data_IF_775206424868
#
_entry.id   IF_775206424868
#
_cell.length_a   1.000
_cell.length_b   1.000
_cell.length_c   1.000
_cell.angle_alpha   90.00
_cell.angle_beta   90.00
_cell.angle_gamma   90.00
#
_symmetry.space_group_name_H-M   'P 1'
#
loop_
_entity.id
_entity.type
_entity.pdbx_description
1 polymer ?
#
# COMPACT_ATOMS: atom_id res chain seq x y z
N UNK A 1 5.91 -27.90 -34.76
CA UNK A 1 7.00 -27.24 -33.96
C UNK A 1 6.68 -25.88 -33.51
N UNK A 2 6.84 -25.04 -34.74
CA UNK A 2 6.94 -23.29 -34.91
C UNK A 2 5.47 -22.65 -33.69
N UNK A 3 4.23 -23.19 -33.70
CA UNK A 3 2.93 -23.02 -32.97
C UNK A 3 3.77 -22.91 -31.39
N UNK A 4 4.44 -23.98 -30.88
CA UNK A 4 4.37 -25.05 -29.47
C UNK A 4 5.40 -23.84 -29.06
N UNK A 5 6.42 -23.21 -29.96
CA UNK A 5 7.54 -22.46 -29.48
C UNK A 5 6.79 -21.42 -29.87
N UNK A 6 5.65 -20.35 -30.16
CA UNK A 6 5.42 -19.13 -30.47
C UNK A 6 4.54 -19.09 -28.69
N UNK A 7 3.32 -20.43 -28.36
CA UNK A 7 2.64 -20.49 -27.17
C UNK A 7 3.32 -19.98 -26.05
N UNK A 8 4.86 -20.93 -25.91
CA UNK A 8 6.02 -21.06 -25.03
C UNK A 8 6.40 -19.54 -24.71
N UNK A 9 6.36 -18.52 -25.57
CA UNK A 9 7.16 -17.14 -25.33
C UNK A 9 6.16 -16.16 -25.41
N UNK A 10 4.68 -16.79 -25.86
CA UNK A 10 3.85 -15.36 -25.00
C UNK A 10 3.59 -16.00 -23.86
N UNK A 11 3.34 -17.23 -23.28
CA UNK A 11 3.12 -17.42 -21.61
C UNK A 11 4.49 -17.08 -20.80
N UNK A 12 5.61 -17.13 -21.20
CA UNK A 12 6.74 -16.54 -20.52
C UNK A 12 6.63 -14.64 -20.69
N UNK A 13 6.05 -13.85 -21.79
CA UNK A 13 5.86 -12.82 -21.71
C UNK A 13 4.55 -12.36 -20.58
N UNK A 14 3.45 -12.91 -20.61
CA UNK A 14 2.42 -13.16 -19.56
C UNK A 14 2.97 -13.31 -18.55
N UNK A 15 3.46 -14.11 -17.83
CA UNK A 15 4.20 -14.58 -16.80
C UNK A 15 5.07 -13.25 -16.13
N UNK A 16 5.76 -13.35 -16.87
CA UNK A 16 6.97 -11.93 -16.67
C UNK A 16 6.11 -10.51 -16.61
N UNK A 17 5.21 -10.50 -17.02
CA UNK A 17 4.03 -9.00 -16.93
C UNK A 17 3.12 -9.11 -15.56
N UNK A 18 2.94 -10.25 -15.22
CA UNK A 18 1.48 -10.38 -14.28
C UNK A 18 3.00 -10.10 -12.78
N UNK A 19 3.90 -10.95 -13.06
CA UNK A 19 5.09 -10.86 -11.89
C UNK A 19 5.34 -9.69 -11.62
N UNK A 20 5.81 -8.56 -12.53
CA UNK A 20 6.12 -7.16 -12.63
C UNK A 20 5.12 -6.56 -12.09
N UNK A 21 3.56 -6.65 -12.22
CA UNK A 21 2.92 -5.82 -11.86
C UNK A 21 2.78 -6.26 -10.35
N UNK A 22 2.47 -7.81 -10.12
CA UNK A 22 2.31 -8.38 -8.32
C UNK A 22 3.77 -7.13 -7.48
N UNK A 23 4.94 -7.57 -8.03
CA UNK A 23 5.87 -6.96 -7.66
C UNK A 23 5.90 -5.82 -7.43
N UNK A 24 5.74 -4.69 -8.87
CA UNK A 24 5.04 -3.22 -8.50
C UNK A 24 4.02 -3.08 -7.77
N UNK A 25 2.55 -3.60 -7.41
CA UNK A 25 2.41 -3.52 -6.52
C UNK A 25 2.15 -3.73 -4.27
N UNK A 26 3.20 -4.86 -4.59
CA UNK A 26 3.45 -5.27 -3.15
C UNK A 26 4.25 -3.95 -3.07
N UNK A 27 5.30 -3.90 -3.74
CA UNK A 27 6.34 -2.55 -3.20
C UNK A 27 5.58 -1.21 -2.98
N UNK A 28 4.90 -0.85 -4.41
CA UNK A 28 3.86 0.53 -3.57
C UNK A 28 2.92 0.41 -2.29
N UNK A 29 2.24 -1.17 -2.03
CA UNK A 29 1.79 -1.12 -0.40
C UNK A 29 2.68 -1.16 0.46
N UNK A 30 3.79 -1.48 0.49
CA UNK A 30 4.54 -1.80 1.49
C UNK A 30 5.66 -0.06 1.75
N UNK A 31 5.83 0.47 0.74
CA UNK A 31 6.32 2.27 0.78
C UNK A 31 5.02 3.16 1.17
N UNK A 32 3.79 2.96 0.58
CA UNK A 32 2.81 3.69 1.24
C UNK A 32 2.35 3.52 3.04
N UNK A 33 2.12 2.09 3.19
CA UNK A 33 2.44 1.51 4.89
C UNK A 33 3.85 2.81 5.49
N UNK A 34 5.08 2.71 4.93
CA UNK A 34 5.89 3.12 5.51
C UNK A 34 5.67 5.27 5.66
N UNK A 35 4.99 5.42 4.75
CA UNK A 35 4.93 6.86 4.92
C UNK A 35 3.96 6.89 6.01
N UNK A 36 2.65 6.07 6.28
CA UNK A 36 1.69 6.16 6.96
C UNK A 36 2.08 5.62 8.43
N UNK A 37 3.36 4.78 8.64
CA UNK A 37 4.07 4.93 10.08
C UNK A 37 4.89 5.99 10.53
N UNK A 38 5.52 6.10 8.89
CA UNK A 38 6.44 7.76 9.61
C UNK A 38 5.57 8.55 10.04
N UNK A 39 4.07 8.84 9.38
CA UNK A 39 3.73 10.10 9.46
C UNK A 39 3.05 10.02 11.23
N UNK A 40 2.52 8.55 11.52
CA UNK A 40 2.03 8.67 12.80
C UNK A 40 2.89 8.45 13.82
N UNK A 41 4.47 8.42 13.80
CA UNK A 41 5.51 8.62 14.89
C UNK A 41 5.67 9.67 15.23
N UNK A 42 5.41 10.63 13.77
CA UNK A 42 5.81 11.88 14.51
C UNK A 42 4.58 13.12 14.37
N UNK A 43 3.16 12.50 14.60
CA UNK A 43 2.46 13.32 14.72
C UNK A 43 1.57 12.76 15.88
N UNK A 44 1.75 11.73 16.64
CA UNK A 44 0.78 11.01 17.21
C UNK A 44 2.21 10.41 18.49
N UNK A 45 3.40 10.69 18.30
CA UNK A 45 4.40 9.87 19.01
C UNK A 45 4.68 8.36 19.73
N UNK A 46 3.51 7.48 19.12
CA UNK A 46 3.99 6.33 18.72
C UNK A 46 4.73 5.81 17.74
N UNK A 47 5.82 4.91 18.50
CA UNK A 47 7.16 3.88 17.94
C UNK A 47 6.41 3.19 17.02
N UNK A 48 7.06 2.92 15.73
CA UNK A 48 6.88 1.91 14.41
C UNK A 48 7.17 0.85 14.64
N UNK A 49 7.84 0.67 15.64
CA UNK A 49 7.84 -1.18 16.40
C UNK A 49 6.24 -1.45 17.09
N UNK A 50 5.64 -0.80 17.58
CA UNK A 50 4.40 -1.01 17.81
C UNK A 50 3.23 -1.11 16.63
N UNK A 51 3.58 -0.20 15.84
CA UNK A 51 2.95 -0.18 14.57
C UNK A 51 2.49 -1.50 13.98
N UNK A 52 0.68 -1.93 13.79
CA UNK A 52 1.27 -2.79 12.63
C UNK A 52 0.08 -2.92 11.05
N UNK A 53 0.17 -2.49 10.29
CA UNK A 53 -1.29 -2.49 9.11
C UNK A 53 -1.85 -4.11 9.52
N UNK A 54 -3.09 -3.50 9.69
CA UNK A 54 -4.20 -4.24 9.84
C UNK A 54 -5.14 -4.44 8.14
N UNK A 55 -5.33 -3.36 7.62
CA UNK A 55 -5.78 -3.44 6.47
C UNK A 55 -5.12 -2.54 5.21
N UNK A 56 -4.90 -2.67 4.09
CA UNK A 56 -4.25 -2.01 2.92
C UNK A 56 -4.76 -2.30 1.72
N UNK A 57 -5.64 -1.41 1.53
CA UNK A 57 -6.24 -2.10 -0.04
C UNK A 57 -5.97 -0.79 -1.12
N UNK A 58 -5.82 -0.94 -2.12
CA UNK A 58 -5.46 -0.03 -3.35
C UNK A 58 -6.36 -0.05 -4.19
N UNK A 59 -7.05 1.10 -4.52
CA UNK A 59 -8.43 1.57 -5.11
C UNK A 59 -7.53 1.61 -6.40
N UNK A 60 -7.24 0.70 -7.22
CA UNK A 60 -7.84 0.25 -8.49
C UNK A 60 -8.53 1.35 -9.63
N UNK A 61 -7.75 2.32 -10.36
CA UNK A 61 -8.49 3.55 -11.21
C UNK A 61 -8.13 4.67 -10.37
N UNK A 62 -7.65 4.45 -8.77
CA UNK A 62 -7.40 6.41 -8.05
C UNK A 62 -5.80 6.26 -8.00
N UNK A 63 -5.28 4.78 -7.87
CA UNK A 63 -3.88 4.82 -7.86
C UNK A 63 -4.11 5.33 -6.06
N UNK A 64 -4.49 5.29 -5.51
CA UNK A 64 -4.62 5.60 -3.56
C UNK A 64 -4.34 4.14 -2.96
N UNK A 65 -3.95 4.51 -2.15
CA UNK A 65 -4.09 3.19 -0.87
C UNK A 65 -5.11 3.68 0.14
N UNK A 66 -6.10 2.67 0.59
CA UNK A 66 -6.73 2.72 1.80
C UNK A 66 -6.07 1.95 2.95
N UNK A 67 -5.65 2.86 4.24
CA UNK A 67 -5.02 1.75 5.17
C UNK A 67 -5.28 1.91 6.66
N UNK A 68 -5.27 0.77 7.09
CA UNK A 68 -5.63 0.86 8.52
C UNK A 68 -4.46 0.70 9.34
N UNK A 69 -4.13 1.20 10.31
CA UNK A 69 -2.82 0.95 11.10
C UNK A 69 -3.40 1.05 12.20
N UNK A 70 -2.44 -0.54 13.07
CA UNK A 70 -2.64 0.01 14.57
C UNK A 70 -1.94 0.05 15.21
N UNK A 71 -2.03 0.67 16.47
CA UNK A 71 -0.77 0.33 17.61
C UNK A 71 -1.21 -0.44 18.49
N UNK A 72 -0.19 -1.42 18.37
CA UNK A 72 -0.38 -2.54 19.37
C UNK A 72 -0.48 -2.48 20.89
N UNK A 73 -0.05 -1.52 21.36
CA UNK A 73 -0.23 -1.16 22.79
C UNK A 73 -1.42 -0.85 23.02
N UNK A 74 -1.95 0.75 22.64
CA UNK A 74 -3.30 1.09 22.75
C UNK A 74 -4.48 0.36 22.14
N UNK A 75 -4.28 -0.47 21.29
CA UNK A 75 -5.57 -1.03 20.37
C UNK A 75 -5.73 0.31 19.31
N UNK A 76 -5.19 1.26 19.58
CA UNK A 76 -5.55 2.46 18.56
C UNK A 76 -5.88 1.68 16.84
N UNK A 77 -6.79 2.67 16.53
CA UNK A 77 -7.16 2.24 15.14
C UNK A 77 -6.19 4.17 14.28
N UNK A 78 -5.73 4.08 13.35
CA UNK A 78 -5.35 5.53 12.44
C UNK A 78 -5.87 4.74 10.99
N UNK A 79 -6.54 6.14 10.15
CA UNK A 79 -7.07 5.67 8.90
C UNK A 79 -6.39 6.36 7.91
N UNK A 80 -5.98 5.83 6.93
CA UNK A 80 -5.11 6.90 5.81
C UNK A 80 -5.77 6.51 4.94
N UNK A 81 -5.32 7.51 4.02
CA UNK A 81 -5.64 7.32 2.36
C UNK A 81 -4.21 7.88 2.02
N UNK A 82 -3.43 7.20 0.91
CA UNK A 82 -1.97 7.37 0.76
C UNK A 82 -2.01 7.43 -0.85
N UNK A 83 -1.39 8.26 -1.70
CA UNK A 83 -1.45 8.23 -2.90
C UNK A 83 0.67 8.38 -3.17
N UNK A 84 0.88 7.59 -3.97
CA UNK A 84 2.21 7.20 -4.59
C UNK A 84 2.10 7.95 -5.88
N UNK A 85 3.26 8.75 -6.45
CA UNK A 85 3.71 8.86 -7.42
C UNK A 85 4.11 7.78 -8.42
N UNK A 86 3.38 7.19 -9.44
CA UNK A 86 3.88 5.77 -10.51
C UNK A 86 4.92 5.95 -10.96
N UNK A 87 5.94 6.71 -10.87
CA UNK A 87 6.97 6.45 -11.62
C UNK A 87 8.46 6.51 -10.90
N UNK A 88 8.56 6.78 -9.12
CA UNK A 88 9.47 6.94 -8.29
C UNK A 88 9.19 6.58 -7.04
N UNK A 89 7.79 6.34 -6.82
CA UNK A 89 7.21 5.78 -5.15
C UNK A 89 7.25 6.85 -4.36
N UNK A 90 7.66 7.98 -4.91
CA UNK A 90 7.63 8.84 -4.08
C UNK A 90 6.02 9.57 -3.29
N UNK A 91 6.31 10.14 -2.38
CA UNK A 91 4.99 10.70 -1.22
C UNK A 91 4.21 11.46 -2.67
N UNK A 92 2.96 11.36 -3.23
CA UNK A 92 2.53 12.84 -3.78
C UNK A 92 1.36 13.11 -2.69
N UNK A 93 0.75 12.20 -1.63
CA UNK A 93 -0.37 12.63 -0.76
C UNK A 93 -0.63 11.80 0.44
N UNK A 94 -0.97 12.47 1.36
CA UNK A 94 -0.96 11.38 2.55
C UNK A 94 -2.46 12.27 3.22
N UNK A 95 -3.89 11.43 3.56
CA UNK A 95 -4.68 11.82 4.39
C UNK A 95 -4.69 11.51 5.56
N UNK A 96 -4.36 11.80 6.86
CA UNK A 96 -5.26 11.42 8.21
C UNK A 96 -6.78 11.69 8.25
N UNK A 97 -7.25 10.46 8.18
CA UNK A 97 -8.55 10.18 8.38
C UNK A 97 -9.48 9.77 9.91
N UNK A 98 -8.30 9.55 10.58
CA UNK A 98 -8.77 8.61 12.28
C UNK A 98 -9.88 9.46 12.84
N UNK A 99 -9.73 10.56 12.73
CA UNK A 99 -11.05 11.67 13.83
C UNK A 99 -12.59 11.38 12.73
N UNK A 100 -12.44 11.41 11.62
CA UNK A 100 -13.47 11.02 10.92
C UNK A 100 -13.98 9.56 11.05
N UNK A 101 -13.19 8.49 11.41
CA UNK A 101 -13.87 7.39 11.77
C UNK A 101 -13.83 7.18 12.76
N UNK A 102 -13.35 7.96 13.92
CA UNK A 102 -13.79 7.83 15.47
C UNK A 102 -15.31 8.55 15.34
N UNK A 103 -15.31 9.58 14.67
CA UNK A 103 -16.75 10.37 15.17
C UNK A 103 -17.83 9.10 14.61
N UNK A 104 -17.94 8.78 13.68
CA UNK A 104 -18.66 7.53 13.09
C UNK A 104 -19.15 6.46 13.56
N UNK A 105 -18.59 6.23 14.95
CA UNK A 105 -18.87 4.87 16.02
C UNK A 105 -19.44 5.36 16.92
#
# INVERSE_FOLDING_TARGET
MKKLVLFNLIFCLIVIFVSYQYFNLQSRKAIAYFYAENYIETNYGVKKENLNSVEINYRIGMGLFDMVVVDKKSDKHYYFEVDLSNNDFSLYYISDNTDIHNENK
#
